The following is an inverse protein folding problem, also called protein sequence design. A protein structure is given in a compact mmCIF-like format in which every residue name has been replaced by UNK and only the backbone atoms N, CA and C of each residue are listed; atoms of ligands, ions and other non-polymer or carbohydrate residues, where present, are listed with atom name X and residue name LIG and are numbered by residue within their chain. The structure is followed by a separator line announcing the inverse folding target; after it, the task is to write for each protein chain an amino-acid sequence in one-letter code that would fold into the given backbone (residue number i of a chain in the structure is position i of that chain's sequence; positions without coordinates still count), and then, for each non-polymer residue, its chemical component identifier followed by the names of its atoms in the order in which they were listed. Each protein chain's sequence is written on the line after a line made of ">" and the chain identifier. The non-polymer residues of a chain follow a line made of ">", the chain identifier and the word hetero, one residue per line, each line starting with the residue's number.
data_IF_722128943931
#
_entry.id   IF_722128943931
#
_cell.length_a   1.000
_cell.length_b   1.000
_cell.length_c   1.000
_cell.angle_alpha   90.00
_cell.angle_beta   90.00
_cell.angle_gamma   90.00
#
_symmetry.space_group_name_H-M   'P 1'
#
loop_
_entity.id
_entity.type
_entity.pdbx_description
1 polymer ?
#
# COMPACT_ATOMS: atom_id res chain seq x y z
N UNK A 1 -7.25 -16.48 -16.88
CA UNK A 1 -6.81 -16.20 -15.89
C UNK A 1 -8.41 -16.18 -14.93
N UNK A 2 -9.01 -16.76 -14.31
CA UNK A 2 -10.20 -16.73 -14.03
C UNK A 2 -9.47 -15.69 -12.24
N UNK A 3 -9.77 -14.50 -12.35
CA UNK A 3 -10.03 -13.80 -11.18
C UNK A 3 -11.37 -14.02 -10.22
N UNK A 4 -11.21 -14.56 -9.33
CA UNK A 4 -13.02 -14.36 -8.43
C UNK A 4 -13.77 -13.43 -8.50
N UNK A 5 -12.95 -12.54 -9.04
CA UNK A 5 -14.11 -11.04 -8.97
C UNK A 5 -15.14 -10.66 -10.54
N UNK A 6 -15.03 -11.84 -11.39
CA UNK A 6 -15.70 -12.03 -12.53
C UNK A 6 -17.11 -12.04 -12.40
N UNK A 7 -17.35 -12.16 -10.85
CA UNK A 7 -18.47 -12.30 -10.84
C UNK A 7 -19.56 -10.62 -11.15
N UNK A 8 -18.86 -9.77 -10.01
CA UNK A 8 -19.46 -8.33 -10.41
C UNK A 8 -19.55 -7.80 -11.87
N UNK A 9 -18.48 -8.48 -12.75
CA UNK A 9 -19.12 -7.78 -14.34
C UNK A 9 -19.59 -8.72 -15.02
N UNK A 10 -19.74 -9.97 -14.49
CA UNK A 10 -20.53 -10.73 -15.40
C UNK A 10 -21.79 -10.33 -15.07
N UNK A 11 -22.40 -9.96 -13.50
CA UNK A 11 -24.02 -9.33 -13.27
C UNK A 11 -23.99 -7.98 -13.74
N UNK A 12 -23.07 -7.34 -14.16
CA UNK A 12 -23.17 -5.67 -14.73
C UNK A 12 -23.93 -7.05 -16.04
N UNK A 13 -23.19 -7.43 -17.29
CA UNK A 13 -23.57 -7.71 -18.43
C UNK A 13 -24.43 -8.62 -18.37
N UNK A 14 -24.90 -9.53 -17.57
CA UNK A 14 -26.27 -10.06 -17.73
C UNK A 14 -27.20 -9.35 -17.52
N UNK A 15 -27.36 -7.68 -16.73
CA UNK A 15 -28.04 -7.29 -16.66
C UNK A 15 -28.07 -5.75 -17.65
N UNK A 16 -27.72 -5.91 -18.85
CA UNK A 16 -27.51 -5.32 -20.44
C UNK A 16 -26.60 -3.95 -20.25
N UNK A 17 -25.54 -3.80 -19.19
CA UNK A 17 -24.42 -3.04 -18.67
C UNK A 17 -23.59 -3.43 -19.38
N UNK A 18 -22.46 -2.50 -20.19
CA UNK A 18 -20.93 -2.95 -20.25
C UNK A 18 -20.24 -2.46 -18.95
N UNK A 19 -19.49 -3.88 -19.11
CA UNK A 19 -18.25 -3.64 -18.20
C UNK A 19 -16.93 -3.83 -18.93
N UNK A 20 -15.98 -2.80 -18.69
CA UNK A 20 -14.48 -3.36 -19.08
C UNK A 20 -13.73 -3.16 -17.65
N UNK A 21 -12.38 -4.40 -17.32
CA UNK A 21 -11.71 -3.78 -16.24
C UNK A 21 -10.95 -2.56 -16.76
N UNK A 22 -10.73 -1.59 -15.64
CA UNK A 22 -10.42 -0.64 -16.21
C UNK A 22 -8.58 0.10 -15.13
N UNK A 23 -8.17 0.69 -15.27
CA UNK A 23 -6.72 1.41 -14.24
C UNK A 23 -6.20 0.63 -13.81
N UNK A 24 -5.40 0.17 -12.83
CA UNK A 24 -4.53 -0.53 -12.46
C UNK A 24 -4.90 -2.04 -12.59
N UNK A 25 -6.05 -2.50 -12.53
CA UNK A 25 -6.84 -4.03 -13.01
C UNK A 25 -6.09 -4.13 -14.49
N UNK A 26 -6.78 -3.82 -15.54
CA UNK A 26 -6.59 -3.93 -16.66
C UNK A 26 -4.55 -3.40 -17.15
N UNK A 27 -4.15 -2.88 -15.99
CA UNK A 27 -2.44 -1.95 -16.16
C UNK A 27 -1.82 -4.28 -15.63
N UNK A 28 -1.97 -4.07 -14.76
CA UNK A 28 -1.76 -5.43 -13.32
C UNK A 28 -1.99 -6.61 -14.55
N UNK A 29 -3.40 -7.14 -15.10
CA UNK A 29 -3.56 -8.26 -16.19
C UNK A 29 -2.81 -8.01 -17.51
N UNK A 30 -2.12 -6.81 -17.82
CA UNK A 30 -1.33 -6.79 -18.84
C UNK A 30 0.38 -7.05 -18.57
N UNK A 31 0.57 -6.79 -17.19
CA UNK A 31 2.14 -7.16 -16.30
C UNK A 31 2.00 -8.43 -15.95
N UNK A 32 0.65 -9.49 -16.18
CA UNK A 32 0.67 -10.92 -15.60
C UNK A 32 1.14 -10.97 -13.97
N UNK A 33 0.16 -10.12 -13.41
CA UNK A 33 0.05 -9.80 -12.16
C UNK A 33 -1.29 -9.73 -11.54
N UNK A 34 -1.40 -10.49 -10.09
CA UNK A 34 -2.91 -10.20 -9.51
C UNK A 34 -2.93 -8.69 -9.10
N UNK A 35 -4.31 -8.46 -9.47
CA UNK A 35 -4.86 -7.44 -9.14
C UNK A 35 -5.06 -7.48 -7.64
N UNK A 36 -5.03 -6.30 -6.70
CA UNK A 36 -5.16 -6.27 -5.17
C UNK A 36 -6.60 -5.46 -5.43
N UNK A 37 -7.17 -5.27 -6.12
CA UNK A 37 -8.57 -4.53 -6.18
C UNK A 37 -9.07 -4.54 -7.93
N UNK A 38 -10.05 -4.42 -7.71
CA UNK A 38 -10.89 -4.47 -8.86
C UNK A 38 -11.90 -3.16 -9.12
N UNK A 39 -11.04 -2.35 -10.61
CA UNK A 39 -11.75 -1.37 -11.25
C UNK A 39 -12.32 -1.87 -12.07
N UNK A 40 -13.61 -1.80 -12.46
CA UNK A 40 -14.73 -1.75 -13.33
C UNK A 40 -14.95 -0.10 -13.75
N UNK A 41 -15.02 -0.24 -15.25
CA UNK A 41 -15.55 0.86 -15.99
C UNK A 41 -16.97 0.61 -16.24
N UNK A 42 -18.36 0.64 -15.60
CA UNK A 42 -19.84 0.62 -16.19
C UNK A 42 -20.51 1.69 -16.42
N UNK A 43 -21.56 1.61 -17.93
CA UNK A 43 -22.49 2.79 -17.93
C UNK A 43 -23.80 2.46 -16.78
N UNK A 44 -23.69 1.31 -16.21
CA UNK A 44 -24.91 1.57 -14.68
C UNK A 44 -24.59 2.85 -14.06
N UNK A 45 -25.50 3.57 -13.53
CA UNK A 45 -26.05 4.48 -12.48
C UNK A 45 -25.89 3.80 -11.12
N UNK A 46 -25.67 4.82 -10.03
CA UNK A 46 -25.63 4.31 -8.80
C UNK A 46 -26.94 3.56 -8.11
N UNK A 47 -28.28 4.14 -9.15
CA UNK A 47 -29.11 3.39 -8.14
C UNK A 47 -29.48 1.95 -8.95
N UNK A 48 -28.77 1.60 -10.28
CA UNK A 48 -28.70 0.58 -10.94
C UNK A 48 -27.61 -0.23 -10.30
N UNK A 49 -26.47 0.29 -10.13
CA UNK A 49 -25.65 -0.05 -9.00
C UNK A 49 -26.07 -0.99 -7.53
N UNK A 50 -27.21 -0.32 -6.88
CA UNK A 50 -27.55 -0.38 -5.63
C UNK A 50 -28.49 -1.29 -5.92
N UNK A 51 -29.60 -1.43 -6.99
CA UNK A 51 -30.30 -2.73 -7.22
C UNK A 51 -29.70 -3.81 -7.77
N UNK A 52 -28.37 -3.79 -8.03
CA UNK A 52 -27.66 -5.34 -8.41
C UNK A 52 -26.83 -5.71 -7.32
N UNK A 53 -26.39 -4.73 -6.58
CA UNK A 53 -25.47 -5.10 -5.69
C UNK A 53 -26.17 -4.83 -4.09
N UNK A 54 -26.22 -5.01 -3.17
CA UNK A 54 -27.18 -5.22 -2.44
C UNK A 54 -26.39 -4.19 -1.46
N UNK A 55 -24.60 -4.89 -1.14
CA UNK A 55 -23.73 -4.45 0.04
C UNK A 55 -22.51 -3.74 -1.04
N UNK A 56 -23.46 -2.27 -1.83
CA UNK A 56 -22.61 -1.33 -2.26
C UNK A 56 -22.58 -0.43 -1.53
N UNK A 57 -21.54 0.68 -1.73
CA UNK A 57 -21.14 1.55 -0.69
C UNK A 57 -20.99 2.51 -1.91
N UNK A 58 -21.54 3.74 -1.07
CA UNK A 58 -21.34 5.13 -2.13
C UNK A 58 -19.83 6.00 -1.91
N UNK A 59 -19.14 5.87 -2.75
CA UNK A 59 -17.72 7.04 -2.04
C UNK A 59 -17.90 8.50 -2.63
N UNK A 60 -17.98 9.78 -1.78
CA UNK A 60 -17.86 10.92 -1.78
C UNK A 60 -16.92 11.36 -2.51
N UNK A 61 -16.35 10.79 -3.70
CA UNK A 61 -15.41 11.09 -4.51
C UNK A 61 -15.53 12.00 -5.73
N UNK A 62 -15.09 12.98 -6.54
CA UNK A 62 -15.26 13.83 -7.55
C UNK A 62 -15.57 12.41 -8.86
N UNK A 63 -15.25 11.34 -8.59
CA UNK A 63 -15.66 10.49 -9.72
C UNK A 63 -16.64 9.33 -9.17
N UNK A 64 -17.96 9.96 -9.51
CA UNK A 64 -19.41 9.32 -9.23
C UNK A 64 -18.96 7.21 -9.07
N UNK A 65 -18.08 6.93 -7.79
CA UNK A 65 -17.64 5.83 -7.80
C UNK A 65 -18.61 5.30 -6.36
N UNK A 66 -18.99 3.67 -6.64
CA UNK A 66 -19.11 2.69 -5.82
C UNK A 66 -18.26 1.67 -5.33
N UNK A 67 -18.62 1.04 -4.42
CA UNK A 67 -17.21 -0.23 -3.88
C UNK A 67 -17.78 -0.87 -3.29
N UNK A 68 -17.61 -2.69 -3.39
CA UNK A 68 -17.80 -3.55 -2.56
C UNK A 68 -16.83 -4.37 -2.34
N UNK A 69 -17.02 -4.89 -1.31
CA UNK A 69 -16.19 -6.27 -1.08
C UNK A 69 -16.32 -7.72 -1.97
N UNK A 70 -16.14 -8.08 -2.85
CA UNK A 70 -16.02 -9.23 -3.42
C UNK A 70 -15.02 -10.40 -2.77
N UNK A 71 -15.71 -11.42 -2.13
CA UNK A 71 -14.64 -12.19 -1.17
C UNK A 71 -13.77 -11.38 -0.22
N UNK A 72 -12.27 -11.22 -0.38
CA UNK A 72 -11.56 -10.91 -0.05
C UNK A 72 -10.92 -9.72 -0.87
N UNK A 73 -11.76 -9.10 -1.77
CA UNK A 73 -11.24 -8.16 -3.33
C UNK A 73 -11.52 -7.21 -3.09
N UNK A 74 -11.77 -5.81 -2.67
CA UNK A 74 -12.01 -4.65 -3.11
C UNK A 74 -12.53 -4.28 -4.26
N UNK A 75 -13.79 -4.57 -4.86
CA UNK A 75 -14.20 -3.45 -6.48
C UNK A 75 -14.64 -2.36 -6.20
N UNK A 76 -14.36 -1.63 -7.10
CA UNK A 76 -14.39 -0.16 -7.77
C UNK A 76 -15.27 -0.07 -8.56
N UNK A 77 -16.76 0.43 -8.98
CA UNK A 77 -16.57 0.71 -9.65
C UNK A 77 -17.09 2.17 -10.12
N UNK A 78 -16.61 2.62 -11.50
CA UNK A 78 -16.32 3.94 -12.07
C UNK A 78 -17.34 4.15 -13.43
N UNK A 79 -17.92 5.19 -13.11
CA UNK A 79 -19.38 5.15 -13.70
C UNK A 79 -18.87 6.04 -14.79
N UNK A 80 -19.20 6.05 -16.37
CA UNK A 80 -18.96 6.80 -17.17
C UNK A 80 -20.77 7.94 -17.05
N UNK A 81 -20.07 8.59 -17.96
CA UNK A 81 -21.11 9.54 -18.15
C UNK A 81 -21.99 9.84 -19.12
N UNK A 82 -22.01 8.65 -19.68
CA UNK A 82 -22.91 8.67 -21.36
C UNK A 82 -23.45 7.57 -20.48
N UNK A 83 -25.27 8.19 -20.58
CA UNK A 83 -26.20 7.06 -20.14
C UNK A 83 -26.79 5.91 -21.54
N UNK A 84 -27.47 4.73 -20.52
CA UNK A 84 -27.90 3.56 -21.14
C UNK A 84 -28.70 3.76 -22.31
N UNK A 85 -29.01 4.93 -22.74
CA UNK A 85 -30.32 4.89 -23.41
C UNK A 85 -29.84 4.86 -24.54
N UNK A 86 -28.88 4.70 -25.27
CA UNK A 86 -28.96 4.90 -27.12
C UNK A 86 -28.45 3.39 -27.17
N UNK A 87 -29.04 2.07 -26.76
CA UNK A 87 -28.47 0.56 -27.99
C UNK A 87 -28.86 0.86 -29.37
N UNK A 88 -29.73 1.89 -29.64
CA UNK A 88 -30.04 1.71 -30.79
C UNK A 88 -29.05 2.08 -32.17
N UNK A 89 -27.95 1.13 -32.63
CA UNK A 89 -27.25 1.98 -33.41
C UNK A 89 -28.06 2.37 -34.70
N UNK A 90 -28.11 3.41 -35.03
CA UNK A 90 -28.26 4.54 -36.66
C UNK A 90 -26.78 4.94 -36.88
N UNK A 91 -27.27 4.17 -38.35
CA UNK A 91 -25.87 3.98 -39.12
C UNK A 91 -25.66 5.66 -39.65
N UNK A 92 -24.44 6.21 -39.08
CA UNK A 92 -23.95 7.11 -38.87
C UNK A 92 -24.08 7.81 -37.06
N UNK A 93 -24.25 7.33 -36.53
CA UNK A 93 -23.98 7.29 -34.99
C UNK A 93 -22.67 7.06 -34.63
N UNK A 94 -22.22 8.27 -33.94
CA UNK A 94 -20.91 7.74 -33.13
C UNK A 94 -21.18 6.61 -32.14
N UNK A 95 -19.70 5.76 -32.13
CA UNK A 95 -19.81 4.97 -31.11
C UNK A 95 -20.12 5.23 -29.28
N UNK A 96 -20.90 5.37 -29.24
CA UNK A 96 -20.91 5.96 -27.70
C UNK A 96 -20.31 4.72 -26.69
N UNK A 97 -19.97 3.77 -26.95
CA UNK A 97 -18.72 2.89 -25.72
C UNK A 97 -17.55 3.22 -26.15
N UNK A 98 -16.84 3.73 -27.35
CA UNK A 98 -15.67 4.32 -28.24
C UNK A 98 -15.72 5.17 -27.48
N UNK A 99 -16.54 6.27 -27.20
CA UNK A 99 -16.46 7.86 -27.16
C UNK A 99 -16.31 7.56 -25.36
N UNK A 100 -16.73 7.07 -24.75
CA UNK A 100 -16.48 6.97 -23.69
C UNK A 100 -15.37 6.31 -22.81
N UNK A 101 -15.11 5.31 -23.51
CA UNK A 101 -13.68 4.67 -23.32
C UNK A 101 -12.85 5.74 -23.58
N UNK A 102 -12.69 6.42 -24.68
CA UNK A 102 -12.04 7.49 -24.99
C UNK A 102 -11.66 8.60 -23.69
N UNK A 103 -13.09 9.24 -23.07
CA UNK A 103 -13.25 10.01 -22.31
C UNK A 103 -12.27 9.10 -20.74
N UNK A 104 -12.77 8.59 -20.27
CA UNK A 104 -11.81 7.91 -19.62
C UNK A 104 -10.86 7.26 -19.14
N UNK A 105 -10.18 6.92 -20.75
CA UNK A 105 -8.79 7.41 -20.85
C UNK A 105 -7.98 8.29 -20.85
N UNK A 106 -8.77 9.77 -20.99
CA UNK A 106 -8.32 10.81 -20.85
C UNK A 106 -8.29 11.85 -19.63
N UNK A 107 -9.09 10.69 -18.81
CA UNK A 107 -9.12 11.44 -17.37
C UNK A 107 -8.05 10.80 -16.07
N UNK A 108 -7.87 9.49 -16.85
CA UNK A 108 -6.69 8.81 -16.03
C UNK A 108 -5.10 9.68 -16.19
N UNK A 109 -5.03 9.42 -14.41
CA UNK A 109 -3.21 10.31 -14.34
C UNK A 109 -2.52 10.07 -15.49
N UNK A 110 -2.08 9.08 -15.21
CA UNK A 110 -1.41 8.20 -15.63
C UNK A 110 -1.61 6.90 -16.55
N UNK A 111 -0.56 7.36 -17.91
CA UNK A 111 -0.79 6.77 -19.36
C UNK A 111 -0.54 4.85 -19.20
N UNK A 112 0.25 4.45 -18.05
CA UNK A 112 -0.12 2.84 -17.75
C UNK A 112 -1.25 2.44 -17.05
N UNK A 113 -1.98 3.29 -16.96
CA UNK A 113 -3.65 2.91 -15.94
C UNK A 113 -4.69 3.02 -17.48
N UNK A 114 -4.46 3.82 -18.26
CA UNK A 114 -5.02 4.12 -19.37
C UNK A 114 -5.67 3.18 -20.70
N UNK A 115 -5.60 1.90 -19.90
CA UNK A 115 -6.28 0.65 -20.58
C UNK A 115 -7.41 -0.11 -19.82
N UNK A 116 -8.30 -0.34 -21.32
CA UNK A 116 -9.82 -0.99 -20.38
C UNK A 116 -9.49 -2.56 -21.49
N UNK A 117 -10.32 -3.40 -20.30
CA UNK A 117 -10.33 -4.77 -20.91
C UNK A 117 -11.92 -5.47 -21.29
N UNK A 118 -12.04 -5.47 -22.60
CA UNK A 118 -13.26 -6.09 -22.37
C UNK A 118 -13.64 -7.41 -22.16
N UNK A 119 -14.57 -7.64 -20.86
CA UNK A 119 -14.54 -9.06 -20.31
C UNK A 119 -15.58 -9.83 -21.20
N UNK A 120 -16.18 -9.29 -22.08
CA UNK A 120 -17.12 -10.20 -23.09
C UNK A 120 -16.57 -10.78 -24.21
N UNK A 121 -15.39 -9.87 -24.44
CA UNK A 121 -15.18 -10.18 -25.84
C UNK A 121 -13.23 -10.50 -25.83
N UNK A 122 -12.73 -10.58 -24.27
CA UNK A 122 -11.47 -10.55 -23.91
C UNK A 122 -10.34 -10.42 -24.70
N UNK A 123 -10.69 -8.43 -25.00
CA UNK A 123 -9.54 -7.67 -25.62
C UNK A 123 -9.66 -6.89 -24.83
N UNK A 124 -8.18 -6.23 -24.96
CA UNK A 124 -7.82 -4.93 -24.28
C UNK A 124 -8.18 -3.94 -25.35
N UNK A 125 -8.29 -2.96 -24.83
CA UNK A 125 -8.31 -1.59 -25.75
C UNK A 125 -7.36 -0.46 -24.93
N UNK A 126 -6.21 -0.07 -25.83
CA UNK A 126 -5.10 1.01 -25.93
C UNK A 126 -5.70 2.47 -26.59
N UNK A 127 -5.89 3.26 -26.42
CA UNK A 127 -6.59 4.44 -26.59
C UNK A 127 -5.59 5.70 -27.41
N UNK A 128 -4.55 5.09 -26.26
CA UNK A 128 -3.60 6.55 -26.00
C UNK A 128 -2.65 5.98 -26.57
N UNK A 129 -2.48 4.65 -27.01
CA UNK A 129 -0.99 4.16 -27.11
C UNK A 129 0.36 4.35 -26.37
N UNK A 130 -0.23 3.51 -25.00
CA UNK A 130 0.28 3.69 -23.89
C UNK A 130 1.35 2.45 -23.92
N UNK A 131 0.74 1.32 -24.47
CA UNK A 131 1.65 -0.26 -24.05
C UNK A 131 3.03 0.26 -24.63
N UNK A 132 3.78 1.23 -25.55
CA UNK A 132 5.31 1.30 -25.28
C UNK A 132 5.32 1.95 -23.92
N UNK A 133 4.76 3.05 -23.30
CA UNK A 133 5.21 3.10 -21.74
C UNK A 133 5.07 2.46 -20.76
N UNK A 134 3.79 1.42 -20.85
CA UNK A 134 4.23 0.01 -19.80
C UNK A 134 5.10 -0.77 -20.09
N UNK A 135 5.53 -0.92 -21.77
CA UNK A 135 6.66 -1.53 -21.93
C UNK A 135 8.09 -1.26 -21.43
N UNK A 136 8.24 -0.54 -21.44
CA UNK A 136 9.46 0.04 -21.14
C UNK A 136 9.64 0.31 -19.79
N UNK A 137 8.39 0.44 -19.03
CA UNK A 137 8.55 0.80 -17.55
C UNK A 137 8.56 2.33 -17.12
N UNK A 138 7.52 2.94 -18.22
CA UNK A 138 8.27 4.71 -17.75
C UNK A 138 6.91 4.78 -16.98
N UNK A 139 6.18 5.87 -16.42
CA UNK A 139 5.71 6.65 -15.53
C UNK A 139 5.69 8.27 -16.14
N UNK A 140 4.35 8.37 -16.77
CA UNK A 140 4.07 9.35 -17.32
C UNK A 140 2.62 9.79 -17.40
N UNK A 141 2.23 11.47 -17.07
CA UNK A 141 0.77 11.93 -17.05
C UNK A 141 0.03 11.64 -18.53
N UNK A 142 -1.10 11.47 -18.67
CA UNK A 142 -1.92 11.39 -19.95
C UNK A 142 -1.97 12.85 -19.80
N UNK A 143 -2.05 13.70 -19.71
CA UNK A 143 -2.15 15.69 -20.18
C UNK A 143 -0.72 15.74 -19.87
N UNK A 144 -0.42 17.46 -19.86
CA UNK A 144 0.57 17.95 -19.19
C UNK A 144 0.77 17.60 -18.03
N UNK A 145 2.17 17.67 -17.32
CA UNK A 145 2.51 17.42 -15.91
C UNK A 145 1.44 18.85 -14.70
N UNK A 146 1.03 20.13 -15.34
CA UNK A 146 0.83 20.83 -14.69
C UNK A 146 -0.89 20.65 -14.56
N UNK A 147 -1.35 20.36 -16.11
CA UNK A 147 -2.53 20.53 -15.85
C UNK A 147 -3.17 19.23 -15.06
N UNK A 148 -2.60 18.03 -15.12
CA UNK A 148 -2.17 16.51 -14.04
C UNK A 148 -2.21 17.38 -12.84
N UNK A 149 -1.24 18.23 -12.17
CA UNK A 149 -1.34 18.43 -11.31
C UNK A 149 -2.51 19.16 -10.24
N UNK A 150 -3.16 20.22 -11.34
CA UNK A 150 -4.47 20.94 -11.25
C UNK A 150 -5.13 19.76 -11.18
N UNK A 151 -5.99 19.06 -11.88
CA UNK A 151 -7.03 18.03 -11.88
C UNK A 151 -6.55 17.20 -10.06
N UNK A 152 -5.13 17.07 -10.14
CA UNK A 152 -5.08 15.87 -8.89
C UNK A 152 -4.01 16.57 -8.33
N UNK A 153 -4.57 16.81 -7.03
CA UNK A 153 -3.90 17.68 -6.08
C UNK A 153 -2.66 16.57 -5.49
N UNK A 154 -3.03 15.47 -5.09
CA UNK A 154 -2.52 14.87 -4.46
C UNK A 154 -1.14 14.12 -5.41
N UNK A 155 -1.26 14.31 -6.63
CA UNK A 155 -0.12 13.61 -7.86
C UNK A 155 1.12 12.94 -7.19
N UNK A 156 2.08 13.72 -6.30
CA UNK A 156 3.16 13.74 -5.94
C UNK A 156 2.94 12.27 -5.35
N UNK A 157 1.66 11.75 -4.46
CA UNK A 157 1.37 10.38 -3.57
C UNK A 157 1.27 9.31 -4.83
N UNK A 158 0.06 10.10 -5.61
CA UNK A 158 -0.58 8.65 -6.30
C UNK A 158 0.82 8.54 -6.90
N UNK A 159 1.27 8.99 -7.56
CA UNK A 159 2.94 9.13 -8.05
C UNK A 159 3.82 8.04 -7.18
N UNK A 160 4.15 8.08 -5.94
CA UNK A 160 4.67 7.41 -5.51
C UNK A 160 4.23 6.11 -5.16
N UNK A 161 2.66 5.68 -5.09
CA UNK A 161 2.46 4.76 -5.12
C UNK A 161 2.42 4.20 -6.03
N UNK A 162 2.29 4.33 -7.37
CA UNK A 162 2.66 3.51 -8.28
C UNK A 162 4.13 3.23 -8.75
N UNK A 163 4.60 3.76 -8.41
CA UNK A 163 6.13 3.46 -8.19
C UNK A 163 6.47 2.41 -7.50
N UNK A 164 5.65 2.24 -6.27
CA UNK A 164 5.87 1.62 -5.61
C UNK A 164 5.44 0.32 -5.57
N UNK A 165 4.27 0.03 -6.43
CA UNK A 165 3.71 -1.14 -6.75
C UNK A 165 4.76 -1.69 -8.01
N UNK A 166 4.72 -1.05 -8.93
CA UNK A 166 5.78 -1.32 -10.14
C UNK A 166 6.74 -1.13 -9.96
N UNK A 167 7.52 -0.61 -9.39
CA UNK A 167 9.05 -0.34 -9.64
C UNK A 167 9.16 0.76 -11.31
N UNK A 168 8.60 1.41 -11.65
CA UNK A 168 9.00 2.01 -12.93
C UNK A 168 9.47 3.37 -12.70
N UNK A 169 10.35 3.76 -13.60
CA UNK A 169 10.75 5.03 -13.68
C UNK A 169 10.06 5.94 -13.65
N UNK A 170 10.20 7.76 -12.56
CA UNK A 170 9.44 8.53 -13.13
C UNK A 170 9.93 9.20 -14.77
N UNK A 171 9.11 9.80 -15.59
CA UNK A 171 9.64 10.87 -17.06
C UNK A 171 10.25 11.83 -16.07
N UNK A 172 11.23 12.64 -16.42
CA UNK A 172 11.75 13.60 -15.80
C UNK A 172 11.28 14.60 -15.68
N UNK A 173 10.55 15.02 -16.57
CA UNK A 173 9.51 16.26 -16.32
C UNK A 173 8.47 16.34 -14.72
N UNK A 174 7.88 14.95 -15.07
CA UNK A 174 6.87 14.56 -14.07
C UNK A 174 8.14 14.79 -12.43
N UNK A 175 9.20 14.21 -12.89
CA UNK A 175 10.05 14.32 -11.41
C UNK A 175 10.80 15.85 -10.90
N UNK A 176 10.66 16.49 -11.95
CA UNK A 176 11.14 17.59 -11.82
C UNK A 176 10.17 18.59 -11.43
N UNK A 177 9.21 18.75 -11.92
CA UNK A 177 8.09 19.68 -10.99
C UNK A 177 7.24 19.14 -9.97
N UNK A 178 7.43 17.83 -9.36
CA UNK A 178 7.00 17.05 -8.50
C UNK A 178 8.27 17.65 -7.05
N UNK A 179 9.72 18.12 -7.58
CA UNK A 179 10.86 18.51 -6.80
C UNK A 179 11.02 19.76 -6.09
N UNK A 180 10.03 20.59 -7.81
CA UNK A 180 10.09 22.24 -7.51
C UNK A 180 8.43 22.56 -6.64
N UNK A 181 7.52 21.57 -6.76
CA UNK A 181 6.39 22.04 -6.38
C UNK A 181 6.52 21.87 -4.46
N UNK A 182 7.66 21.21 -4.44
CA UNK A 182 7.74 20.78 -2.96
C UNK A 182 6.18 21.27 -1.81
N UNK A 183 5.65 20.18 -1.23
CA UNK A 183 5.36 20.30 -0.15
C UNK A 183 3.69 21.52 0.23
N UNK A 184 3.06 20.83 -1.09
CA UNK A 184 1.51 21.04 -1.27
C UNK A 184 1.06 20.90 0.28
N UNK A 185 -0.18 22.24 0.29
CA UNK A 185 -0.78 22.59 1.72
C UNK A 185 -1.96 21.20 1.80
N UNK A 186 -2.53 20.70 0.38
CA UNK A 186 -3.21 19.64 0.66
C UNK A 186 -3.15 18.30 0.95
N UNK A 187 -1.93 17.98 1.46
CA UNK A 187 -1.39 16.63 2.35
C UNK A 187 -1.58 17.00 3.96
N UNK A 188 -2.24 18.22 4.50
CA UNK A 188 -2.73 18.52 5.74
C UNK A 188 -3.94 18.32 5.92
N UNK A 189 -4.68 17.72 5.20
CA UNK A 189 -6.32 17.24 5.52
C UNK A 189 -6.07 15.81 5.02
N UNK A 190 -5.44 14.58 5.78
CA UNK A 190 -6.26 13.44 5.63
C UNK A 190 -6.85 12.78 5.25
N UNK A 191 -7.46 12.59 4.53
CA UNK A 191 -8.71 12.24 3.92
C UNK A 191 -8.91 10.89 3.74
N UNK A 192 -9.58 9.93 3.43
CA UNK A 192 -9.54 8.36 3.19
C UNK A 192 -8.95 7.96 2.01
N UNK A 193 -9.12 8.47 1.05
CA UNK A 193 -7.94 8.58 -0.20
C UNK A 193 -6.62 8.78 -0.24
N UNK A 194 -6.20 9.43 0.64
CA UNK A 194 -4.95 9.90 0.63
C UNK A 194 -4.28 8.53 1.97
N UNK A 195 -4.92 8.71 2.63
CA UNK A 195 -4.84 7.50 3.69
C UNK A 195 -4.89 5.97 3.09
N UNK A 196 -5.48 5.86 2.34
CA UNK A 196 -5.46 4.60 1.99
C UNK A 196 -4.32 4.39 0.91
N UNK A 197 -3.78 5.67 -0.23
CA UNK A 197 -3.01 5.75 -0.94
C UNK A 197 -1.70 5.75 -0.48
N UNK A 198 -1.11 6.33 0.74
CA UNK A 198 -0.15 6.32 1.86
C UNK A 198 0.04 4.90 2.54
N UNK A 199 -1.23 3.60 3.01
CA UNK A 199 -0.88 2.92 3.50
C UNK A 199 -0.48 1.59 1.90
N UNK A 200 -1.44 2.00 1.14
CA UNK A 200 -0.37 0.86 -0.29
C UNK A 200 0.30 1.37 -0.56
N UNK A 201 1.04 2.80 -0.80
CA UNK A 201 2.75 2.79 -0.99
C UNK A 201 3.73 2.18 0.19
N UNK A 202 3.56 2.33 1.50
CA UNK A 202 4.05 1.75 2.73
C UNK A 202 4.10 0.20 2.05
N UNK A 203 2.88 -0.35 1.89
CA UNK A 203 2.87 -1.89 1.71
C UNK A 203 2.96 -2.46 0.66
N UNK A 204 3.68 -1.83 -0.24
CA UNK A 204 4.15 -2.04 -1.61
C UNK A 204 5.87 -2.89 -1.42
N UNK A 205 6.44 -3.54 -2.64
CA UNK A 205 7.60 -3.96 -2.63
C UNK A 205 8.78 -2.71 -2.78
N UNK A 206 8.38 -1.93 -3.63
CA UNK A 206 9.41 -0.53 -3.70
C UNK A 206 9.29 0.39 -2.98
N UNK A 207 8.63 0.49 -1.71
CA UNK A 207 8.26 1.30 -0.27
C UNK A 207 9.58 2.30 -0.37
N UNK A 208 10.46 1.83 -0.18
CA UNK A 208 11.84 2.40 0.50
C UNK A 208 11.89 3.42 -0.86
N UNK A 209 11.80 3.22 -2.04
CA UNK A 209 12.24 4.10 -3.12
C UNK A 209 10.99 4.90 -3.14
N UNK A 210 10.16 4.80 -2.98
CA UNK A 210 8.68 5.69 -2.44
C UNK A 210 8.77 6.51 -1.87
N UNK A 211 8.96 6.21 -0.67
CA UNK A 211 9.05 6.82 0.94
C UNK A 211 10.13 8.26 0.59
N UNK A 212 11.34 7.43 -0.15
CA UNK A 212 12.35 8.37 -0.19
C UNK A 212 12.35 9.61 -1.05
N UNK A 213 11.57 9.54 -1.99
CA UNK A 213 10.68 10.48 -2.98
C UNK A 213 9.85 11.08 -2.66
N UNK A 214 9.15 10.62 -1.64
CA UNK A 214 7.87 11.37 -0.73
C UNK A 214 8.73 12.53 0.24
N UNK A 215 9.76 12.10 0.76
CA UNK A 215 10.49 12.62 1.45
C UNK A 215 11.16 14.22 0.74
N UNK A 216 12.10 13.89 -0.26
CA UNK A 216 12.49 14.79 -1.38
C UNK A 216 11.45 15.76 -1.70
N UNK A 217 10.37 15.23 -2.08
CA UNK A 217 9.17 16.35 -2.54
C UNK A 217 8.49 17.53 -1.21
N UNK A 218 9.12 17.09 -0.02
CA UNK A 218 8.50 17.77 0.90
C UNK A 218 7.07 16.81 1.40
N UNK A 219 6.63 16.08 0.72
CA UNK A 219 5.41 15.84 1.45
C UNK A 219 5.23 14.39 2.37
N UNK A 220 6.13 13.79 2.70
CA UNK A 220 6.29 13.33 3.76
C UNK A 220 6.47 13.99 5.40
N UNK A 221 6.58 15.10 5.31
CA UNK A 221 6.54 15.98 6.40
C UNK A 221 4.86 16.37 6.86
N UNK A 222 4.34 16.46 5.82
CA UNK A 222 2.75 16.78 5.91
C UNK A 222 2.36 15.33 5.98
N UNK A 223 2.36 14.12 5.48
CA UNK A 223 1.98 12.66 5.34
C UNK A 223 1.89 12.42 7.34
N UNK A 224 3.50 12.20 7.31
CA UNK A 224 3.99 11.42 8.51
C UNK A 224 5.04 12.68 8.96
N UNK A 225 5.17 13.16 9.76
CA UNK A 225 5.42 14.23 10.36
C UNK A 225 6.91 13.74 11.46
N UNK A 226 6.59 12.22 12.25
CA UNK A 226 6.66 11.84 13.49
C UNK A 226 7.54 10.93 12.82
N UNK A 227 7.94 10.09 11.11
CA UNK A 227 8.94 9.71 10.71
C UNK A 227 9.69 10.55 10.10
N UNK A 228 9.74 11.96 9.59
CA UNK A 228 10.26 12.56 9.24
C UNK A 228 11.01 13.41 10.05
N UNK A 229 11.00 13.15 11.10
CA UNK A 229 11.98 13.49 12.67
C UNK A 229 12.95 12.76 12.54
N UNK A 230 13.32 11.71 12.21
CA UNK A 230 13.70 10.38 12.54
C UNK A 230 15.19 10.80 11.30
N UNK A 231 15.00 11.56 10.77
CA UNK A 231 16.54 12.31 10.11
C UNK A 231 17.56 12.97 10.83
N UNK A 232 16.99 13.38 11.82
CA UNK A 232 17.76 13.86 13.04
C UNK A 232 18.04 13.51 14.03
N UNK A 233 17.73 12.00 14.23
CA UNK A 233 18.19 11.11 14.89
C UNK A 233 19.39 10.04 14.59
N UNK A 234 20.40 10.44 14.79
CA UNK A 234 22.32 10.07 14.43
C UNK A 234 22.30 8.62 15.16
N UNK A 235 22.40 7.47 14.56
CA UNK A 235 23.46 6.28 15.11
C UNK A 235 24.42 6.54 15.18
N UNK A 236 24.95 5.25 15.98
CA UNK A 236 26.45 5.11 16.19
C UNK A 236 26.90 4.29 14.64
N UNK A 237 27.60 4.94 14.55
CA UNK A 237 28.24 4.84 12.41
C UNK A 237 28.86 3.18 12.42
N UNK A 238 29.48 2.74 13.86
CA UNK A 238 30.17 1.70 14.09
C UNK A 238 28.86 0.01 13.70
N UNK A 239 27.50 0.21 14.46
CA UNK A 239 26.78 0.16 14.44
C UNK A 239 25.50 0.08 13.16
N UNK A 240 25.70 1.24 12.77
CA UNK A 240 24.62 1.52 11.88
C UNK A 240 25.51 2.81 10.68
N UNK A 241 25.82 2.07 9.99
CA UNK A 241 26.20 2.58 8.70
C UNK A 241 25.53 3.46 7.48
N UNK A 242 24.09 3.50 7.84
CA UNK A 242 23.44 4.23 7.41
C UNK A 242 22.74 5.72 7.71
N UNK A 243 23.73 5.61 9.24
CA UNK A 243 23.56 6.94 9.71
C UNK A 243 22.70 7.52 10.37
N UNK A 244 21.12 7.90 10.01
CA UNK A 244 20.34 7.83 10.63
C UNK A 244 19.07 6.85 11.09
N UNK A 245 18.04 6.98 11.84
CA UNK A 245 17.10 6.37 12.29
C UNK A 245 16.05 6.20 11.29
N UNK A 246 15.79 7.30 10.37
CA UNK A 246 15.09 7.68 9.03
C UNK A 246 15.66 6.27 7.89
N UNK A 247 16.78 6.39 7.59
CA UNK A 247 17.50 5.85 6.51
C UNK A 247 17.52 4.10 6.75
N UNK A 248 17.92 3.74 8.27
CA UNK A 248 17.70 2.51 8.86
C UNK A 248 15.75 2.34 8.81
N UNK A 249 15.16 2.95 9.08
CA UNK A 249 13.75 2.16 8.83
C UNK A 249 13.47 2.33 7.07
N UNK A 250 13.76 2.87 6.40
CA UNK A 250 13.57 2.87 4.57
C UNK A 250 14.20 1.34 4.35
N UNK A 251 15.34 1.00 5.05
CA UNK A 251 16.15 -0.26 4.79
C UNK A 251 15.52 -1.25 5.04
N UNK A 252 15.11 -1.05 6.42
CA UNK A 252 14.24 -2.17 7.22
C UNK A 252 13.33 -2.99 6.31
N UNK A 253 12.50 -1.66 5.91
CA UNK A 253 11.00 -1.89 4.27
C UNK A 253 11.57 -2.38 3.38
N UNK A 254 12.94 -2.51 2.95
CA UNK A 254 13.68 -2.95 1.98
C UNK A 254 13.96 -4.48 1.76
N UNK A 255 13.98 -4.59 3.52
CA UNK A 255 14.30 -5.99 3.54
C UNK A 255 12.86 -7.23 3.41
N UNK A 256 11.86 -6.70 3.77
CA UNK A 256 10.51 -7.46 3.91
C UNK A 256 10.39 -8.51 2.09
N UNK A 257 10.36 -9.36 2.50
CA UNK A 257 10.19 -10.93 1.32
C UNK A 257 8.38 -10.32 0.79
N UNK A 258 8.10 -10.61 1.68
CA UNK A 258 6.16 -10.82 1.40
C UNK A 258 5.57 -9.93 2.40
N UNK A 259 5.33 -8.35 1.56
CA UNK A 259 4.40 -7.33 2.41
C UNK A 259 3.34 -7.58 2.70
N UNK A 260 2.79 -7.10 4.39
CA UNK A 260 1.54 -6.78 4.34
C UNK A 260 1.20 -5.93 5.28
N UNK A 261 -0.18 -5.10 5.42
CA UNK A 261 0.18 -3.53 5.50
C UNK A 261 0.41 -3.19 7.34
N UNK A 262 0.16 -4.47 8.13
CA UNK A 262 0.01 -4.49 9.50
C UNK A 262 1.91 -4.50 9.82
N UNK A 263 2.50 -5.97 9.36
CA UNK A 263 3.73 -5.93 9.18
C UNK A 263 4.28 -4.71 8.73
N UNK A 264 4.61 -3.93 7.51
CA UNK A 264 5.08 -2.75 6.74
C UNK A 264 4.92 -1.76 7.61
N UNK A 265 3.59 -0.96 8.29
CA UNK A 265 3.30 -0.23 9.15
C UNK A 265 4.35 -0.61 10.50
N UNK A 266 4.10 -1.31 11.39
CA UNK A 266 5.15 -1.71 12.39
C UNK A 266 6.61 -1.59 12.30
N UNK A 267 7.52 -1.86 11.00
CA UNK A 267 8.26 -1.49 10.39
C UNK A 267 8.52 0.11 10.43
N UNK A 268 7.72 0.69 9.41
CA UNK A 268 8.14 1.92 9.50
C UNK A 268 7.64 3.23 10.87
N UNK A 269 7.16 2.26 11.94
CA UNK A 269 6.78 2.54 13.07
C UNK A 269 7.53 2.15 14.60
N UNK A 270 8.49 1.17 14.35
CA UNK A 270 9.11 0.48 15.37
C UNK A 270 9.92 1.01 16.01
N UNK A 271 10.60 2.35 15.41
CA UNK A 271 11.67 3.13 15.85
C UNK A 271 11.13 4.92 16.13
N UNK A 272 10.27 5.31 15.90
CA UNK A 272 9.42 6.22 16.08
C UNK A 272 9.61 7.37 16.86
N UNK A 273 9.47 6.17 18.01
CA UNK A 273 10.14 7.00 19.92
C UNK A 273 11.61 7.53 19.92
N UNK A 274 12.46 7.03 19.03
CA UNK A 274 13.63 7.71 18.89
C UNK A 274 13.67 9.08 19.24
N UNK A 275 12.87 9.84 17.96
CA UNK A 275 12.96 11.08 18.43
C UNK A 275 12.71 11.49 20.04
N UNK A 276 12.16 11.44 20.26
CA UNK A 276 11.36 11.66 21.71
C UNK A 276 11.81 11.72 23.19
N UNK A 277 13.41 10.41 22.66
CA UNK A 277 13.64 9.47 23.56
C UNK A 277 15.30 10.21 23.49
N UNK A 278 15.76 10.76 23.03
CA UNK A 278 16.96 10.92 23.14
C UNK A 278 17.89 11.43 24.21
N UNK A 279 19.05 10.68 24.88
CA UNK A 279 19.43 11.06 26.20
C UNK A 279 20.49 12.23 25.41
N UNK A 280 20.94 13.14 26.72
CA UNK A 280 21.58 13.86 26.48
C UNK A 280 23.04 13.86 27.10
N UNK A 281 23.25 12.43 27.27
CA UNK A 281 24.55 12.23 27.96
C UNK A 281 24.71 11.18 26.57
N UNK A 282 26.57 11.18 27.14
CA UNK A 282 27.39 10.43 26.32
C UNK A 282 27.13 9.02 25.86
N UNK A 283 26.12 9.05 24.48
CA UNK A 283 25.69 7.68 23.71
C UNK A 283 24.58 7.92 23.19
N UNK A 284 24.17 7.17 22.19
CA UNK A 284 23.46 6.50 20.99
C UNK A 284 22.30 5.72 21.43
N UNK A 285 22.52 6.34 22.82
CA UNK A 285 21.01 5.28 23.96
C UNK A 285 19.78 5.76 23.70
N UNK A 286 18.73 4.90 23.37
CA UNK A 286 17.14 5.73 23.06
C UNK A 286 16.61 4.36 24.50
N UNK A 287 16.79 4.88 25.74
CA UNK A 287 15.53 4.08 26.91
C UNK A 287 14.12 4.63 26.38
N UNK A 288 13.35 3.22 26.64
CA UNK A 288 12.15 2.97 26.24
C UNK A 288 11.87 3.84 25.40
N UNK A 289 12.47 3.71 24.25
CA UNK A 289 11.91 4.54 22.47
C UNK A 289 10.71 3.16 22.33
N UNK A 290 10.81 1.92 21.88
CA UNK A 290 9.77 1.07 22.05
C UNK A 290 8.40 1.39 22.52
N UNK A 291 8.18 1.78 23.76
CA UNK A 291 7.49 2.47 24.35
C UNK A 291 6.72 3.50 24.05
N UNK A 292 7.20 4.61 23.69
CA UNK A 292 7.32 6.02 22.92
C UNK A 292 6.67 5.26 22.09
N UNK A 293 7.86 4.59 20.99
CA UNK A 293 7.00 4.17 19.63
C UNK A 293 5.60 3.71 19.43
N UNK A 294 5.39 2.95 20.62
CA UNK A 294 3.93 2.23 20.48
C UNK A 294 3.12 3.16 20.86
N UNK A 295 3.15 4.70 21.70
CA UNK A 295 2.36 5.46 21.81
C UNK A 295 1.99 5.97 20.70
N UNK A 296 3.18 6.71 20.26
CA UNK A 296 2.93 7.63 18.56
C UNK A 296 2.16 6.76 17.57
N UNK A 297 2.48 5.51 17.62
CA UNK A 297 2.14 4.62 16.57
C UNK A 297 0.55 4.26 16.69
N UNK A 298 0.17 4.50 17.99
CA UNK A 298 -1.57 4.28 18.36
C UNK A 298 -1.66 5.95 18.09
N UNK A 299 -1.93 6.79 17.90
CA UNK A 299 -1.94 7.92 17.07
C UNK A 299 -1.82 8.13 15.49
N UNK A 300 -0.71 7.71 15.16
CA UNK A 300 -0.41 7.48 13.61
C UNK A 300 -1.71 6.79 12.97
N UNK A 301 -1.88 5.28 13.34
CA UNK A 301 -2.42 4.34 13.41
C UNK A 301 -4.08 4.74 13.23
N UNK A 302 -4.78 5.26 14.02
CA UNK A 302 -5.74 6.02 14.60
C UNK A 302 -6.23 7.31 13.10
N UNK A 303 -5.06 7.93 12.84
CA UNK A 303 -4.81 9.12 11.78
C UNK A 303 -5.19 8.34 10.56
N UNK A 304 -4.51 7.07 10.42
CA UNK A 304 -4.21 6.29 9.26
C UNK A 304 -5.87 5.70 8.96
N UNK A 305 -6.37 5.42 9.70
CA UNK A 305 -8.20 4.91 10.08
C UNK A 305 -7.95 3.14 9.89
N UNK A 306 -6.59 2.82 10.89
CA UNK A 306 -6.45 1.29 11.32
C UNK A 306 -7.61 1.12 11.75
N UNK A 307 -7.93 -0.48 11.69
CA UNK A 307 -9.10 -1.21 12.62
C UNK A 307 -8.25 -1.42 13.79
N UNK A 308 -9.21 -1.57 14.79
CA UNK A 308 -9.13 -2.15 16.11
C UNK A 308 -7.79 -3.09 16.23
N UNK A 309 -8.49 -4.23 15.07
CA UNK A 309 -7.88 -5.68 14.96
C UNK A 309 -6.47 -5.04 14.15
N UNK A 310 -6.31 -4.68 13.49
CA UNK A 310 -5.32 -3.92 12.74
C UNK A 310 -4.05 -3.55 13.96
N UNK A 311 -4.80 -2.28 14.49
CA UNK A 311 -3.59 -1.74 15.16
C UNK A 311 -3.24 -2.48 16.43
N UNK A 312 -4.08 -3.36 17.12
CA UNK A 312 -3.56 -4.47 18.38
C UNK A 312 -2.50 -5.11 17.70
N UNK A 313 -2.28 -5.87 16.71
CA UNK A 313 -1.35 -6.35 15.93
C UNK A 313 0.06 -5.80 15.84
N UNK A 314 0.19 -4.35 14.88
CA UNK A 314 1.03 -3.07 14.88
C UNK A 314 1.52 -2.89 16.07
N UNK A 315 0.67 -2.85 17.44
CA UNK A 315 1.07 -2.01 18.55
C UNK A 315 1.94 -2.92 19.22
N UNK A 316 1.61 -4.06 19.03
CA UNK A 316 2.10 -5.54 19.39
C UNK A 316 3.71 -5.58 18.64
N UNK A 317 3.90 -5.53 17.85
CA UNK A 317 4.76 -5.76 16.85
C UNK A 317 5.80 -4.24 17.53
N UNK A 318 5.31 -3.34 17.33
CA UNK A 318 6.15 -2.18 17.79
C UNK A 318 6.78 -2.19 19.39
N UNK A 319 5.46 -2.48 20.29
CA UNK A 319 6.00 -2.54 21.66
C UNK A 319 7.28 -3.96 21.92
N UNK A 320 7.21 -4.73 21.13
CA UNK A 320 8.03 -5.83 21.16
C UNK A 320 9.35 -6.35 20.47
N UNK A 321 9.63 -5.23 19.50
CA UNK A 321 10.83 -5.62 19.09
C UNK A 321 11.83 -5.45 19.59
N UNK A 322 12.08 -4.59 20.47
CA UNK A 322 13.13 -4.91 21.41
C UNK A 322 13.21 -6.02 22.30
N UNK A 323 12.35 -7.10 22.81
CA UNK A 323 12.00 -8.25 23.34
C UNK A 323 12.70 -9.26 22.55
N UNK A 324 12.74 -9.38 21.91
CA UNK A 324 12.79 -10.62 20.91
C UNK A 324 14.32 -10.49 20.84
N UNK A 325 14.82 -9.43 21.05
CA UNK A 325 16.46 -9.76 21.40
C UNK A 325 17.17 -10.42 22.76
N UNK A 326 17.86 -11.30 22.77
CA UNK A 326 18.15 -12.45 23.92
C UNK A 326 16.29 -13.66 24.89
N UNK A 327 15.93 -13.17 23.88
CA UNK A 327 14.97 -14.21 24.27
C UNK A 327 15.08 -15.65 24.61
N UNK A 328 16.95 -16.04 24.15
CA UNK A 328 16.85 -17.35 24.95
C UNK A 328 17.14 -17.34 25.93
N UNK A 329 17.43 -16.16 26.74
CA UNK A 329 18.04 -15.79 27.71
C UNK A 329 17.02 -15.85 28.96
N UNK A 330 15.42 -16.09 28.55
CA UNK A 330 14.53 -15.52 29.12
C UNK A 330 13.87 -17.07 29.60
N UNK A 331 13.19 -17.38 30.56
CA UNK A 331 13.18 -18.79 31.54
C UNK A 331 11.76 -19.38 30.18
N UNK A 332 11.67 -20.57 29.82
CA UNK A 332 11.05 -21.19 29.26
C UNK A 332 9.34 -21.14 29.62
N UNK A 333 8.61 -20.56 30.48
CA UNK A 333 7.67 -20.30 31.04
C UNK A 333 7.15 -18.62 29.88
N UNK A 334 7.91 -18.19 29.82
CA UNK A 334 8.47 -16.48 29.45
C UNK A 334 7.90 -16.87 27.99
N UNK A 335 9.16 -17.41 27.44
CA UNK A 335 9.34 -18.12 26.40
C UNK A 335 8.03 -18.59 25.41
N UNK A 336 7.56 -19.84 26.08
CA UNK A 336 6.46 -20.31 25.56
C UNK A 336 5.44 -19.47 25.11
N UNK A 337 4.58 -18.29 26.28
CA UNK A 337 3.63 -17.27 26.26
C UNK A 337 4.01 -15.77 25.48
N UNK A 338 5.10 -15.99 25.14
CA UNK A 338 5.95 -14.76 24.30
C UNK A 338 5.19 -15.38 22.95
N UNK A 339 6.44 -16.82 22.17
CA UNK A 339 5.65 -17.09 21.24
C UNK A 339 4.61 -17.97 20.84
N UNK A 340 3.76 -17.98 21.95
CA UNK A 340 2.13 -18.37 21.47
C UNK A 340 0.81 -17.10 21.00
N UNK A 341 2.08 -16.00 20.77
CA UNK A 341 1.10 -15.18 20.43
C UNK A 341 0.89 -15.11 18.97
N UNK A 342 -0.37 -14.79 18.53
CA UNK A 342 -0.15 -14.93 16.94
C UNK A 342 -0.02 -13.84 16.19
N UNK A 343 0.67 -12.93 16.59
CA UNK A 343 1.08 -12.03 16.19
C UNK A 343 3.09 -12.21 16.15
N UNK A 344 3.29 -12.96 17.11
CA UNK A 344 4.81 -13.41 16.62
C UNK A 344 5.54 -14.27 15.44
N UNK A 345 5.00 -14.60 14.49
CA UNK A 345 5.68 -14.58 13.00
C UNK A 345 5.93 -13.22 12.45
N UNK A 346 5.11 -12.24 12.71
CA UNK A 346 4.94 -11.06 11.95
C UNK A 346 6.26 -10.06 12.91
N UNK A 347 6.40 -10.64 14.17
CA UNK A 347 7.56 -9.97 15.04
C UNK A 347 8.26 -10.26 14.83
N UNK A 348 8.87 -12.12 14.63
CA UNK A 348 10.59 -12.49 14.27
C UNK A 348 10.49 -12.25 12.34
N UNK A 349 9.51 -11.70 11.97
CA UNK A 349 9.85 -11.34 10.31
C UNK A 349 10.40 -9.66 10.40
N UNK A 350 9.97 -8.59 11.25
CA UNK A 350 10.32 -7.61 11.90
C UNK A 350 11.67 -7.48 12.33
N UNK A 351 11.90 -8.83 13.18
CA UNK A 351 13.29 -8.58 13.79
C UNK A 351 14.14 -8.90 13.11
N UNK A 352 14.01 -9.71 11.90
CA UNK A 352 14.86 -10.09 10.70
C UNK A 352 14.96 -9.29 9.95
N UNK A 353 14.02 -8.29 9.10
CA UNK A 353 14.52 -7.05 8.76
C UNK A 353 15.33 -6.02 9.50
N UNK A 354 15.25 -5.62 10.77
CA UNK A 354 15.91 -4.87 11.79
C UNK A 354 17.10 -5.42 11.78
N UNK A 355 17.52 -6.49 11.80
CA UNK A 355 18.86 -7.28 11.95
C UNK A 355 19.58 -6.56 10.46
N UNK A 356 18.93 -7.50 9.56
CA UNK A 356 19.31 -7.37 8.10
C UNK A 356 19.39 -6.38 7.82
N UNK A 357 18.79 -4.93 7.96
CA UNK A 357 19.25 -3.71 7.82
C UNK A 357 20.40 -3.25 8.15
N UNK A 358 21.03 -3.83 9.40
CA UNK A 358 22.66 -2.78 10.11
C UNK A 358 23.69 -3.97 9.52
N UNK A 359 24.07 -5.15 8.73
CA UNK A 359 24.87 -5.76 8.59
C UNK A 359 24.70 -6.29 9.84
N UNK A 360 24.45 -6.51 10.87
CA UNK A 360 25.23 -7.15 12.33
C UNK A 360 24.12 -8.56 12.37
N UNK A 361 24.93 -9.46 12.44
CA UNK A 361 24.14 -10.51 13.34
C UNK A 361 23.02 -11.24 12.78
N UNK A 362 22.66 -11.77 11.89
CA UNK A 362 21.65 -12.60 10.88
C UNK A 362 21.86 -13.65 12.11
N UNK A 363 22.65 -14.09 12.53
CA UNK A 363 22.85 -15.39 13.32
C UNK A 363 21.96 -15.37 14.30
N UNK A 364 21.98 -14.46 15.54
CA UNK A 364 20.97 -14.19 16.21
C UNK A 364 19.48 -14.59 15.44
N UNK A 365 18.98 -13.76 14.78
CA UNK A 365 17.41 -14.39 14.13
C UNK A 365 17.66 -15.97 13.75
N UNK A 366 18.36 -16.37 13.18
CA UNK A 366 18.37 -18.06 13.17
C UNK A 366 18.05 -19.01 13.98
N UNK A 367 19.20 -18.45 15.58
CA UNK A 367 18.96 -18.92 16.62
C UNK A 367 17.21 -18.78 17.35
N UNK A 368 16.92 -17.73 17.59
CA UNK A 368 15.67 -17.30 17.47
C UNK A 368 14.91 -18.24 17.06
N UNK A 369 14.72 -17.84 15.78
CA UNK A 369 13.65 -18.90 14.71
C UNK A 369 13.98 -20.26 14.78
N UNK A 370 14.71 -20.63 15.27
CA UNK A 370 15.20 -22.28 15.61
C UNK A 370 14.57 -22.47 16.74
N UNK A 371 14.31 -22.03 17.87
CA UNK A 371 13.96 -21.72 19.21
C UNK A 371 12.60 -21.55 19.23
N UNK A 372 12.04 -20.87 18.02
CA UNK A 372 10.99 -20.79 18.06
C UNK A 372 9.76 -22.29 17.98
N UNK A 373 10.38 -22.88 16.61
CA UNK A 373 9.88 -23.87 15.93
C UNK A 373 10.09 -25.45 16.66
N UNK A 374 11.52 -24.79 17.46
CA UNK A 374 11.25 -26.05 18.64
C UNK A 374 9.88 -26.58 19.85
N UNK A 375 9.83 -25.18 19.92
CA UNK A 375 8.93 -24.66 20.77
C UNK A 375 7.43 -24.95 20.44
N UNK A 376 7.46 -24.58 19.85
CA UNK A 376 6.04 -24.94 18.51
C UNK A 376 5.69 -26.45 18.53
N UNK A 377 6.68 -26.94 18.23
CA UNK A 377 6.59 -28.40 18.00
C UNK A 377 6.18 -29.22 19.47
N UNK A 378 7.19 -28.67 20.53
CA UNK A 378 7.02 -29.34 21.65
C UNK A 378 5.26 -28.91 22.35
N UNK A 379 4.99 -27.92 21.72
CA UNK A 379 3.57 -27.52 22.16
C UNK A 379 2.52 -28.27 21.47
N UNK A 380 2.59 -28.10 20.21
CA UNK A 380 1.60 -29.55 19.41
C UNK A 380 1.77 -30.95 20.10
N UNK A 381 2.80 -31.40 20.44
CA UNK A 381 2.75 -32.88 20.45
C UNK A 381 2.45 -32.65 22.02
N UNK A 382 2.24 -31.68 23.18
CA UNK A 382 1.59 -31.78 24.20
C UNK A 382 0.17 -31.57 24.23
N UNK A 383 -0.43 -31.01 23.15
CA UNK A 383 -1.56 -30.68 22.67
C UNK A 383 -2.39 -32.08 22.26
N UNK A 384 -1.52 -33.11 21.72
CA UNK A 384 -2.04 -34.20 20.93
C UNK A 384 -2.03 -35.10 21.93
N UNK A 385 -1.07 -35.22 22.75
CA UNK A 385 -0.83 -36.02 24.15
C UNK A 385 -2.23 -36.36 24.95
N UNK A 386 -3.08 -35.02 25.15
CA UNK A 386 -3.93 -35.46 25.96
C UNK A 386 -5.66 -35.75 25.58
N UNK A 387 -5.63 -35.88 24.20
CA UNK A 387 -6.59 -36.63 23.43
C UNK A 387 -5.88 -38.40 23.71
N UNK A 388 -5.05 -39.01 24.17
CA UNK A 388 -5.04 -40.23 24.34
C UNK A 388 -5.08 -40.84 25.88
#
# INVERSE_FOLDING_TARGET
>A
MEFGSERCALQLISNGFWAYYSAETARDMLLRKRPQRINILTNADLLQLSKLFSDVHFRNSHDESACLMDEDIPVFFYISDYPVETAVKIPGMVDLEKEALHVAANRELFRVNSFFYNIKREVFHDLLDSYTQLKSGFIQTVTDVAEAAGRYPTIALKTAKLLSETGFVLDERLYSFLKEQRGTAVYKHLDEEVASDFVDTVNSKHAKVALSLLDEWGVLEHLLPELARLKNVCHDKDHHPEGNAFAHTLRCLACVKEPNSNLMMAILLHDIGKATTINNGNGFRFPNHAHESMKIAERVLRRFRFTEKNREEVLYLVRNHMMINGIEKRPESFQKKFFSSPYFPNLLELYRADVESTYTHVKNYYQVARLYRKMMRKMKFQQQGVYR
#
